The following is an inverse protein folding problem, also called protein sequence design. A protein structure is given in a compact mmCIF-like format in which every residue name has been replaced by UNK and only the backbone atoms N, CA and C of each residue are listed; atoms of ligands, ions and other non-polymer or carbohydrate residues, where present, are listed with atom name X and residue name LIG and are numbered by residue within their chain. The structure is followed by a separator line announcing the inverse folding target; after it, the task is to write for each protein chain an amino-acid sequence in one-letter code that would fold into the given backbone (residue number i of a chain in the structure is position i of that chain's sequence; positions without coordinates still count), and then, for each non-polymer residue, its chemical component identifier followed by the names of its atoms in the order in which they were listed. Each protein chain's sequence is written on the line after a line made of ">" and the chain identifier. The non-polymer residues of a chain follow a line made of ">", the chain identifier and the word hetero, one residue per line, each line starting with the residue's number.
data_IF_460531491735
#
_entry.id   IF_460531491735
#
_cell.length_a   1.000
_cell.length_b   1.000
_cell.length_c   1.000
_cell.angle_alpha   90.00
_cell.angle_beta   90.00
_cell.angle_gamma   90.00
#
_symmetry.space_group_name_H-M   'P 1'
#
loop_
_entity.id
_entity.type
_entity.pdbx_description
1 polymer ?
#
# COMPACT_ATOMS: atom_id res chain seq x y z
N UNK A 1 47.82 39.88 4.86
CA UNK A 1 46.72 39.00 5.43
C UNK A 1 45.76 38.54 4.56
N UNK A 2 46.04 37.81 3.34
CA UNK A 2 45.37 36.64 3.41
C UNK A 2 44.71 36.60 2.63
N UNK A 3 44.68 36.28 1.21
CA UNK A 3 43.45 35.90 0.04
C UNK A 3 42.69 34.82 1.05
N UNK A 4 41.47 34.73 0.49
CA UNK A 4 40.44 34.03 0.53
C UNK A 4 40.49 33.40 -0.65
N UNK A 5 41.14 32.31 -1.01
CA UNK A 5 40.83 30.91 -1.72
C UNK A 5 39.84 30.73 -1.26
N UNK A 6 38.87 31.17 -2.17
CA UNK A 6 37.33 30.18 -2.56
C UNK A 6 37.86 29.20 -3.24
N UNK A 7 37.43 27.70 -2.13
CA UNK A 7 37.48 26.53 -2.54
C UNK A 7 36.63 25.97 -3.98
N UNK A 8 36.94 26.19 -4.63
CA UNK A 8 36.52 25.74 -6.37
C UNK A 8 36.08 24.25 -6.01
N UNK A 9 35.20 23.67 -5.32
CA UNK A 9 34.59 22.42 -5.38
C UNK A 9 34.99 22.40 -6.76
N UNK A 10 35.39 20.92 -6.80
CA UNK A 10 35.59 20.27 -8.29
C UNK A 10 34.25 19.90 -8.81
N UNK A 11 33.44 20.07 -9.89
CA UNK A 11 32.33 19.72 -10.69
C UNK A 11 32.41 18.19 -9.94
N UNK A 12 31.74 17.41 -9.77
CA UNK A 12 31.81 16.09 -9.33
C UNK A 12 31.63 15.28 -10.81
N UNK A 13 32.58 14.59 -11.20
CA UNK A 13 32.42 13.93 -12.95
C UNK A 13 30.74 13.70 -12.58
N UNK A 14 30.24 13.31 -11.41
CA UNK A 14 28.88 12.41 -11.30
C UNK A 14 27.94 13.28 -10.68
N UNK A 15 27.06 13.99 -10.69
CA UNK A 15 26.82 15.28 -9.86
C UNK A 15 25.21 13.96 -9.74
N UNK A 16 24.77 13.33 -9.84
CA UNK A 16 23.48 12.16 -9.97
C UNK A 16 24.09 10.85 -9.68
N UNK A 17 25.02 10.00 -9.45
CA UNK A 17 25.50 9.08 -9.26
C UNK A 17 24.46 8.32 -7.39
N UNK A 18 24.42 9.07 -6.86
CA UNK A 18 23.28 8.38 -5.66
C UNK A 18 21.77 8.64 -5.97
N UNK A 19 21.21 9.31 -7.16
CA UNK A 19 20.00 9.46 -7.22
C UNK A 19 19.54 7.83 -7.57
N UNK A 20 17.99 8.05 -6.98
CA UNK A 20 17.19 6.65 -6.79
C UNK A 20 16.91 6.47 -8.62
N UNK A 21 16.94 7.24 -9.38
CA UNK A 21 16.43 7.31 -10.67
C UNK A 21 17.88 6.59 -11.42
N UNK A 22 18.97 7.54 -11.28
CA UNK A 22 20.40 6.76 -11.91
C UNK A 22 20.37 4.62 -11.34
N UNK A 23 20.37 4.92 -10.25
CA UNK A 23 20.35 3.24 -10.21
C UNK A 23 19.34 2.31 -10.87
N UNK A 24 18.00 2.50 -11.06
CA UNK A 24 16.99 2.61 -11.67
C UNK A 24 17.45 1.98 -12.79
N UNK A 25 17.74 2.95 -13.26
CA UNK A 25 18.28 2.45 -14.92
C UNK A 25 19.34 1.60 -15.18
N UNK A 26 20.45 2.14 -14.44
CA UNK A 26 21.95 1.34 -14.57
C UNK A 26 21.36 -0.37 -13.88
N UNK A 27 20.49 -0.56 -13.15
CA UNK A 27 20.19 -2.22 -12.73
C UNK A 27 19.19 -2.62 -14.20
N UNK A 28 18.50 -1.59 -14.44
CA UNK A 28 17.81 -2.06 -15.64
C UNK A 28 18.42 -2.42 -17.58
N UNK A 29 19.40 -1.80 -17.54
CA UNK A 29 20.13 -1.52 -18.23
C UNK A 29 20.92 -2.80 -17.92
N UNK A 30 21.35 -3.09 -17.19
CA UNK A 30 22.24 -4.52 -16.87
C UNK A 30 21.29 -5.37 -16.81
N UNK A 31 20.38 -5.90 -16.27
CA UNK A 31 19.49 -6.65 -16.47
C UNK A 31 19.02 -7.14 -17.96
N UNK A 32 18.37 -6.07 -18.57
CA UNK A 32 18.01 -6.47 -19.68
C UNK A 32 19.21 -6.97 -20.75
N UNK A 33 20.39 -6.08 -20.67
CA UNK A 33 21.60 -6.81 -21.24
C UNK A 33 22.26 -8.45 -21.17
N UNK A 34 21.76 -8.52 -20.15
CA UNK A 34 21.97 -9.87 -19.21
C UNK A 34 20.92 -10.93 -20.02
N UNK A 35 19.35 -10.54 -19.70
CA UNK A 35 18.45 -11.32 -20.23
C UNK A 35 19.14 -11.33 -21.86
N UNK A 36 18.73 -10.64 -23.07
CA UNK A 36 18.68 -10.43 -23.89
C UNK A 36 20.03 -10.83 -24.89
N UNK A 37 21.22 -10.85 -23.85
CA UNK A 37 22.73 -10.88 -24.45
C UNK A 37 22.82 -9.68 -25.59
N UNK A 38 21.86 -8.40 -25.43
CA UNK A 38 22.53 -7.03 -26.16
C UNK A 38 23.60 -6.63 -25.90
N UNK A 39 24.71 -6.25 -26.40
CA UNK A 39 25.54 -4.79 -26.27
C UNK A 39 24.42 -3.43 -25.92
N UNK A 40 25.20 -2.88 -25.02
CA UNK A 40 24.66 -1.32 -24.45
C UNK A 40 24.19 -0.25 -26.24
N UNK A 41 25.09 -0.40 -27.12
CA UNK A 41 24.91 0.11 -28.24
C UNK A 41 23.79 -0.49 -29.34
N UNK A 42 23.58 -1.99 -29.06
CA UNK A 42 22.38 -2.41 -30.07
C UNK A 42 21.09 -1.95 -29.06
N UNK A 43 21.44 -2.28 -27.84
CA UNK A 43 20.18 -1.69 -26.71
C UNK A 43 19.90 0.07 -26.90
N UNK A 44 20.84 0.82 -27.27
CA UNK A 44 20.69 1.93 -27.55
C UNK A 44 20.24 2.49 -28.88
N UNK A 45 19.93 1.60 -29.72
CA UNK A 45 19.88 1.83 -31.04
C UNK A 45 18.33 1.67 -30.68
N UNK A 46 18.21 1.11 -29.85
CA UNK A 46 16.27 0.31 -30.21
C UNK A 46 15.69 0.45 -29.23
N UNK A 47 16.62 1.74 -28.13
CA UNK A 47 16.00 2.43 -27.47
C UNK A 47 15.59 4.34 -28.51
N UNK A 48 16.11 4.02 -29.64
CA UNK A 48 15.94 5.13 -30.19
C UNK A 48 17.02 6.60 -30.22
N UNK A 49 18.14 5.91 -29.52
CA UNK A 49 19.22 6.71 -28.98
C UNK A 49 20.60 6.95 -30.05
N UNK A 50 20.67 7.79 -30.98
CA UNK A 50 21.69 7.80 -31.68
C UNK A 50 23.15 7.43 -31.20
N UNK A 51 23.42 7.49 -30.30
CA UNK A 51 24.85 7.44 -29.77
C UNK A 51 24.13 6.70 -28.10
N UNK A 52 25.03 5.66 -27.95
CA UNK A 52 24.67 4.58 -27.13
C UNK A 52 25.69 5.52 -25.63
N UNK A 53 26.57 6.27 -25.59
CA UNK A 53 27.11 6.83 -25.07
C UNK A 53 25.88 7.65 -23.86
N UNK A 54 25.30 8.32 -24.15
CA UNK A 54 24.34 8.67 -23.11
C UNK A 54 23.35 8.05 -22.89
N UNK A 55 23.36 6.66 -22.65
CA UNK A 55 22.38 5.76 -21.94
C UNK A 55 23.70 5.36 -21.17
N UNK A 56 25.03 5.64 -21.01
CA UNK A 56 26.08 4.91 -20.03
C UNK A 56 26.29 6.23 -19.24
N UNK A 57 26.00 7.84 -19.73
CA UNK A 57 26.22 8.86 -19.25
C UNK A 57 25.23 8.97 -18.21
N UNK A 58 24.33 8.74 -18.39
CA UNK A 58 22.52 8.47 -17.48
C UNK A 58 22.90 7.44 -16.05
N UNK A 59 23.38 6.55 -16.78
CA UNK A 59 23.08 5.03 -15.57
C UNK A 59 24.39 5.49 -14.71
N UNK A 60 25.26 6.36 -15.19
CA UNK A 60 26.87 6.66 -14.15
C UNK A 60 26.42 7.89 -13.38
N UNK A 61 24.91 8.38 -14.26
CA UNK A 61 24.70 9.66 -13.17
C UNK A 61 25.38 11.43 -13.23
N UNK A 62 26.66 11.15 -14.99
CA UNK A 62 26.72 12.06 -15.37
C UNK A 62 26.13 13.17 -16.16
N UNK A 63 25.21 12.49 -16.55
CA UNK A 63 23.92 13.59 -16.89
C UNK A 63 22.25 13.18 -16.19
N UNK A 64 21.68 13.61 -15.96
CA UNK A 64 20.39 13.96 -15.27
C UNK A 64 19.41 13.26 -16.97
N UNK A 65 18.46 12.04 -15.98
CA UNK A 65 17.76 11.18 -17.46
C UNK A 65 16.51 12.53 -17.89
N UNK A 66 16.16 12.61 -18.90
CA UNK A 66 15.20 13.61 -19.52
C UNK A 66 13.91 13.17 -19.10
N UNK A 67 12.55 14.01 -18.32
CA UNK A 67 11.37 13.88 -18.45
C UNK A 67 10.18 13.06 -18.86
N UNK A 68 10.85 13.80 -20.59
CA UNK A 68 10.22 13.68 -21.45
C UNK A 68 10.45 11.97 -21.86
N UNK A 69 11.36 11.61 -21.84
CA UNK A 69 11.96 9.98 -21.85
C UNK A 69 11.74 8.86 -21.13
N UNK A 70 11.41 9.69 -19.65
CA UNK A 70 11.17 8.60 -18.79
C UNK A 70 10.52 7.62 -18.81
N UNK A 71 9.21 7.75 -19.67
CA UNK A 71 8.18 6.65 -19.71
C UNK A 71 8.47 5.63 -20.80
N UNK A 72 9.12 6.14 -22.03
CA UNK A 72 9.62 5.32 -23.27
C UNK A 72 10.42 4.48 -22.46
N UNK A 73 11.50 5.24 -21.65
CA UNK A 73 12.92 3.96 -21.19
C UNK A 73 12.10 3.12 -19.87
N UNK A 74 11.09 3.29 -19.32
CA UNK A 74 10.46 2.31 -17.99
C UNK A 74 9.67 1.55 -18.75
N UNK A 75 8.98 1.42 -20.27
CA UNK A 75 8.38 0.80 -20.69
C UNK A 75 9.27 -0.07 -21.55
N UNK A 76 10.70 0.07 -22.14
CA UNK A 76 11.14 -0.47 -23.01
C UNK A 76 12.18 -1.57 -21.92
N UNK A 77 12.27 -0.85 -20.80
CA UNK A 77 13.41 -1.31 -19.75
C UNK A 77 12.57 -2.27 -18.50
N UNK A 78 11.37 -2.75 -18.76
CA UNK A 78 10.92 -3.06 -17.83
C UNK A 78 10.66 -2.88 -16.08
N UNK A 79 10.62 -1.31 -16.47
CA UNK A 79 10.37 -0.30 -15.32
C UNK A 79 9.14 0.54 -14.66
N UNK A 80 8.79 -0.13 -13.42
CA UNK A 80 7.90 0.82 -12.87
C UNK A 80 7.65 2.10 -13.33
N UNK A 81 6.53 2.53 -14.25
CA UNK A 81 6.77 3.76 -14.83
C UNK A 81 6.25 4.86 -14.21
N UNK A 82 5.51 4.40 -13.21
CA UNK A 82 5.18 5.20 -11.87
C UNK A 82 6.36 5.67 -10.83
N UNK A 83 6.46 4.61 -10.54
CA UNK A 83 8.55 5.10 -9.52
C UNK A 83 9.42 5.77 -9.95
N UNK A 84 9.72 4.85 -11.88
CA UNK A 84 10.40 5.57 -12.26
C UNK A 84 10.43 7.30 -12.79
N UNK A 85 9.40 7.57 -13.44
CA UNK A 85 9.01 8.60 -13.12
C UNK A 85 9.59 10.06 -12.19
N UNK A 86 8.60 9.28 -10.87
CA UNK A 86 9.33 9.84 -9.90
C UNK A 86 10.36 9.85 -9.37
N UNK A 87 11.02 9.23 -9.33
CA UNK A 87 12.83 9.47 -9.61
C UNK A 87 13.07 10.47 -10.15
N UNK A 88 13.07 10.44 -11.07
CA UNK A 88 13.34 10.83 -12.43
C UNK A 88 13.43 13.01 -11.91
N UNK A 89 11.80 12.79 -11.69
CA UNK A 89 11.42 14.16 -11.60
C UNK A 89 12.30 14.67 -10.04
N UNK A 90 12.18 14.32 -8.89
CA UNK A 90 13.04 14.12 -7.47
C UNK A 90 14.57 14.37 -8.10
N UNK A 91 15.36 13.60 -9.01
CA UNK A 91 16.87 13.87 -9.85
C UNK A 91 16.73 15.26 -10.23
N UNK A 92 15.31 15.75 -10.86
CA UNK A 92 16.06 17.31 -11.57
C UNK A 92 15.32 18.55 -10.97
N UNK A 93 14.95 18.05 -9.88
CA UNK A 93 14.04 19.38 -8.63
C UNK A 93 13.82 18.61 -7.22
N UNK A 94 15.14 18.28 -6.90
CA UNK A 94 15.58 17.98 -5.40
C UNK A 94 15.06 19.55 -4.44
N UNK A 95 14.76 20.58 -4.81
CA UNK A 95 14.12 21.42 -3.84
C UNK A 95 13.10 21.46 -3.63
N UNK A 96 12.52 20.69 -4.51
CA UNK A 96 10.70 20.42 -4.89
C UNK A 96 10.12 19.13 -3.80
N UNK A 97 9.26 19.90 -2.93
CA UNK A 97 8.24 18.67 -2.14
C UNK A 97 7.38 17.68 -3.20
N UNK A 98 8.05 17.18 -3.50
CA UNK A 98 6.90 15.84 -4.35
C UNK A 98 5.35 15.40 -3.73
N UNK A 99 6.05 15.36 -2.39
CA UNK A 99 4.86 14.98 -1.46
C UNK A 99 3.27 15.71 -1.77
N UNK A 100 4.02 17.30 -2.15
CA UNK A 100 2.23 17.57 -2.19
C UNK A 100 1.49 17.69 -3.92
N UNK A 101 2.41 16.56 -4.75
CA UNK A 101 1.94 16.11 -5.94
C UNK A 101 1.59 14.92 -5.78
N UNK A 102 2.16 13.96 -5.12
CA UNK A 102 2.11 12.55 -5.04
C UNK A 102 0.12 12.73 -4.72
N UNK A 103 -0.34 12.27 -5.23
CA UNK A 103 -2.00 11.83 -4.51
C UNK A 103 -2.00 11.23 -3.38
N UNK A 104 -1.97 11.35 -1.89
CA UNK A 104 -2.05 11.40 -0.79
C UNK A 104 -2.64 9.82 -1.05
N UNK A 105 -1.61 9.04 -0.93
CA UNK A 105 -2.11 7.54 -1.50
C UNK A 105 -3.30 7.46 -1.35
N UNK A 106 -3.96 6.96 -2.62
CA UNK A 106 -5.21 7.63 -2.60
C UNK A 106 -6.01 6.90 -1.71
N UNK A 107 -7.11 7.53 -0.99
CA UNK A 107 -7.78 6.77 0.02
C UNK A 107 -8.88 5.85 -0.40
N UNK A 108 -8.49 5.83 -1.75
CA UNK A 108 -10.04 4.57 -2.36
C UNK A 108 -8.62 3.59 -2.85
N UNK A 109 -7.75 3.61 -2.82
CA UNK A 109 -6.80 2.24 -2.69
C UNK A 109 -6.34 1.97 -1.37
N UNK A 110 -6.46 2.37 -0.17
CA UNK A 110 -6.79 2.39 1.19
C UNK A 110 -7.90 1.75 1.47
N UNK A 111 -9.17 2.47 0.83
CA UNK A 111 -10.49 1.92 1.45
C UNK A 111 -10.86 1.01 0.45
N UNK A 112 -9.97 0.35 -0.42
CA UNK A 112 -10.23 -0.78 -1.54
C UNK A 112 -9.36 -1.88 -1.13
N UNK A 113 -8.67 -1.78 -0.02
CA UNK A 113 -7.56 -2.75 0.71
C UNK A 113 -8.11 -2.74 1.98
N UNK A 114 -8.69 -1.75 2.55
CA UNK A 114 -9.32 -2.15 3.46
C UNK A 114 -10.34 -2.97 4.03
N UNK A 115 -11.38 -2.55 2.98
CA UNK A 115 -12.48 -3.38 2.52
C UNK A 115 -12.35 -4.73 2.19
N UNK A 116 -11.13 -5.31 1.67
CA UNK A 116 -11.07 -6.61 1.14
C UNK A 116 -10.39 -7.53 2.83
N UNK A 117 -9.47 -6.66 3.59
CA UNK A 117 -8.98 -7.16 4.46
C UNK A 117 -10.46 -7.41 5.49
N UNK A 118 -11.57 -6.00 5.48
CA UNK A 118 -12.82 -6.42 6.39
C UNK A 118 -13.70 -7.43 6.01
N UNK A 119 -13.55 -8.16 4.34
CA UNK A 119 -14.23 -8.87 3.87
C UNK A 119 -13.51 -10.52 4.09
N UNK A 120 -12.72 -10.76 4.55
CA UNK A 120 -11.38 -12.09 3.96
C UNK A 120 -10.99 -11.67 2.50
N UNK A 121 -11.08 -10.92 2.18
CA UNK A 121 -10.23 -11.17 1.07
C UNK A 121 -11.15 -11.03 -0.35
N UNK A 122 -12.52 -11.09 -0.18
CA UNK A 122 -13.65 -11.37 -0.95
C UNK A 122 -14.02 -9.39 -1.75
N UNK A 123 -14.88 -9.54 -2.80
CA UNK A 123 -15.57 -8.32 -2.83
C UNK A 123 -16.92 -7.97 -2.08
N UNK A 124 -16.84 -6.86 -2.14
CA UNK A 124 -18.39 -6.92 -1.07
C UNK A 124 -19.66 -7.08 -2.13
N UNK A 125 -19.66 -7.43 -3.19
CA UNK A 125 -21.11 -7.63 -4.01
C UNK A 125 -21.03 -9.81 -3.91
N UNK A 126 -20.20 -10.03 -3.63
CA UNK A 126 -19.76 -11.93 -3.32
C UNK A 126 -20.23 -11.57 -2.07
N UNK A 127 -20.57 -10.93 -0.87
CA UNK A 127 -21.09 -11.38 0.00
C UNK A 127 -22.08 -11.75 0.15
N UNK A 128 -22.71 -12.51 1.21
CA UNK A 128 -24.59 -13.37 1.27
C UNK A 128 -25.04 -11.69 1.95
N UNK A 129 -26.69 -11.71 1.30
CA UNK A 129 -27.60 -10.55 1.82
C UNK A 129 -26.93 -10.62 3.41
N UNK A 130 -27.31 -11.33 4.00
CA UNK A 130 -27.35 -11.81 5.41
C UNK A 130 -25.96 -11.22 6.09
N UNK A 131 -24.75 -11.53 5.03
CA UNK A 131 -23.72 -11.02 5.83
C UNK A 131 -23.49 -9.29 5.47
N UNK A 132 -23.85 -9.01 4.57
CA UNK A 132 -23.82 -7.54 4.04
C UNK A 132 -25.29 -6.83 5.44
N UNK A 133 -25.93 -7.69 5.57
CA UNK A 133 -27.00 -6.91 6.84
C UNK A 133 -26.39 -6.66 8.00
N UNK A 134 -25.57 -7.49 8.03
CA UNK A 134 -25.08 -7.55 9.42
C UNK A 134 -24.03 -6.56 9.71
N UNK A 135 -23.01 -6.78 8.51
CA UNK A 135 -22.11 -5.71 8.59
C UNK A 135 -22.29 -4.38 8.36
N UNK A 136 -23.68 -3.61 7.68
CA UNK A 136 -24.49 -2.42 7.70
C UNK A 136 -25.02 -2.38 9.34
N UNK A 137 -25.47 -3.06 9.75
CA UNK A 137 -25.64 -3.31 11.48
C UNK A 137 -24.51 -2.54 12.49
N UNK A 138 -23.56 -3.97 12.59
CA UNK A 138 -22.11 -3.71 13.03
C UNK A 138 -22.02 -2.03 12.63
N UNK A 139 -22.02 -1.50 11.84
CA UNK A 139 -21.09 -0.31 11.26
C UNK A 139 -22.36 0.89 11.73
N UNK A 140 -23.11 0.45 11.84
CA UNK A 140 -24.46 1.79 12.06
C UNK A 140 -24.07 2.10 14.20
N UNK A 141 -23.90 1.28 14.41
CA UNK A 141 -24.13 0.98 16.24
C UNK A 141 -22.60 1.30 16.68
N UNK A 142 -22.52 2.19 17.11
CA UNK A 142 -21.68 3.29 17.92
C UNK A 142 -21.24 2.46 19.54
N UNK A 143 -22.02 1.16 19.70
CA UNK A 143 -21.20 0.60 20.53
C UNK A 143 -21.08 -0.89 20.21
N UNK A 144 -21.22 -1.16 19.00
CA UNK A 144 -20.94 -2.98 18.63
C UNK A 144 -20.51 -3.54 19.28
N UNK A 145 -19.23 -3.28 19.97
CA UNK A 145 -18.89 -4.33 20.62
C UNK A 145 -19.55 -4.88 21.91
N UNK A 146 -20.42 -3.99 22.80
CA UNK A 146 -22.05 -4.01 23.35
C UNK A 146 -22.18 -5.35 23.38
N UNK A 147 -23.00 -5.16 22.06
CA UNK A 147 -24.28 -5.71 21.59
C UNK A 147 -23.88 -7.10 20.91
N UNK A 148 -22.78 -7.27 20.60
CA UNK A 148 -22.31 -8.26 19.54
C UNK A 148 -21.25 -9.48 20.10
N UNK A 149 -21.70 -10.44 20.01
CA UNK A 149 -21.11 -11.58 20.26
C UNK A 149 -20.00 -11.27 19.74
N UNK A 150 -18.65 -12.10 21.04
CA UNK A 150 -17.53 -12.64 20.81
C UNK A 150 -17.53 -13.87 20.30
N UNK A 151 -17.30 -14.53 19.52
CA UNK A 151 -16.58 -16.10 19.30
C UNK A 151 -17.02 -16.83 20.47
N UNK A 152 -16.09 -16.73 21.57
CA UNK A 152 -16.65 -16.87 22.91
C UNK A 152 -17.87 -17.35 23.36
N UNK A 153 -18.76 -15.76 23.04
CA UNK A 153 -19.92 -16.05 23.78
C UNK A 153 -20.90 -16.85 22.96
N UNK A 154 -20.66 -16.67 21.36
CA UNK A 154 -21.82 -17.53 20.11
C UNK A 154 -21.99 -18.88 20.93
N UNK A 155 -21.08 -19.93 21.55
CA UNK A 155 -21.78 -21.16 21.78
C UNK A 155 -22.56 -21.01 23.32
N UNK A 156 -22.20 -20.57 24.02
CA UNK A 156 -22.95 -19.78 24.88
C UNK A 156 -24.53 -19.47 24.79
N UNK A 157 -24.72 -18.43 23.52
CA UNK A 157 -26.10 -17.61 23.37
C UNK A 157 -26.49 -18.97 22.25
N UNK A 158 -25.89 -19.65 21.42
CA UNK A 158 -26.16 -20.77 20.71
C UNK A 158 -27.23 -21.50 21.85
N UNK A 159 -26.28 -22.25 22.66
CA UNK A 159 -27.75 -23.04 23.59
C UNK A 159 -28.35 -22.03 23.94
N UNK A 160 -28.39 -21.17 24.39
CA UNK A 160 -29.44 -20.41 25.40
C UNK A 160 -30.53 -20.21 23.99
N UNK A 161 -30.27 -20.11 22.76
CA UNK A 161 -31.37 -20.04 22.13
C UNK A 161 -32.27 -21.27 21.84
N UNK A 162 -31.34 -22.76 21.97
CA UNK A 162 -31.61 -23.91 21.63
C UNK A 162 -32.44 -23.93 22.87
N UNK A 163 -32.57 -23.71 24.40
CA UNK A 163 -32.83 -24.11 25.65
C UNK A 163 -34.11 -23.47 25.67
N UNK A 164 -33.89 -22.19 25.31
CA UNK A 164 -35.07 -20.90 25.59
C UNK A 164 -35.15 -20.15 24.35
N UNK A 165 -36.18 -20.64 22.79
CA UNK A 165 -36.63 -19.94 21.95
C UNK A 165 -37.11 -18.76 22.00
N UNK A 166 -38.11 -18.66 22.99
CA UNK A 166 -38.90 -17.93 23.15
C UNK A 166 -37.92 -15.95 23.33
N UNK A 167 -36.33 -16.54 23.88
CA UNK A 167 -35.88 -15.22 24.34
C UNK A 167 -35.53 -14.65 23.15
N UNK A 168 -34.93 -15.07 22.16
CA UNK A 168 -34.95 -14.86 20.32
C UNK A 168 -35.96 -13.14 20.44
N UNK A 169 -37.01 -13.63 20.59
CA UNK A 169 -38.13 -12.95 20.23
C UNK A 169 -38.76 -11.72 21.34
N UNK A 170 -38.90 -12.54 22.71
CA UNK A 170 -39.24 -11.10 23.65
C UNK A 170 -37.98 -11.22 25.28
N UNK A 171 -37.00 -11.84 24.54
CA UNK A 171 -36.09 -11.92 25.84
C UNK A 171 -35.74 -12.49 26.54
N UNK A 172 -34.63 -12.56 27.83
CA UNK A 172 -35.30 -13.21 28.67
C UNK A 172 -35.98 -12.51 29.78
N UNK A 173 -36.85 -13.54 30.28
CA UNK A 173 -37.88 -13.11 31.06
C UNK A 173 -37.77 -12.55 32.78
N UNK A 174 -38.07 -11.80 33.54
CA UNK A 174 -37.66 -11.33 35.12
C UNK A 174 -37.19 -12.65 36.11
N UNK A 175 -37.84 -13.89 35.60
CA UNK A 175 -37.77 -14.85 36.63
C UNK A 175 -36.40 -15.39 35.78
N UNK A 176 -36.04 -15.61 34.66
CA UNK A 176 -35.01 -16.32 34.07
C UNK A 176 -33.61 -15.51 34.31
N UNK A 177 -33.85 -14.10 34.15
CA UNK A 177 -32.91 -13.05 35.06
C UNK A 177 -32.64 -13.15 36.48
N UNK A 178 -33.10 -13.54 37.38
CA UNK A 178 -32.96 -13.60 38.43
C UNK A 178 -32.56 -15.18 38.73
N UNK A 179 -32.76 -15.89 38.08
CA UNK A 179 -32.26 -17.48 37.85
C UNK A 179 -30.83 -17.11 37.87
N UNK A 180 -30.63 -17.23 36.27
CA UNK A 180 -29.35 -16.55 35.62
C UNK A 180 -28.11 -15.97 37.00
N UNK A 181 -28.86 -14.99 37.69
CA UNK A 181 -28.04 -14.41 38.08
C UNK A 181 -27.39 -15.40 39.63
N UNK A 182 -28.82 -15.84 40.36
CA UNK A 182 -28.61 -16.56 41.34
C UNK A 182 -27.15 -17.67 41.00
N UNK A 183 -26.91 -18.61 39.64
CA UNK A 183 -26.43 -19.72 39.67
C UNK A 183 -24.83 -19.39 39.51
N UNK A 184 -24.78 -18.34 38.53
CA UNK A 184 -23.63 -17.62 38.29
C UNK A 184 -22.68 -16.73 39.11
N UNK A 185 -23.77 -16.46 39.83
CA UNK A 185 -22.81 -15.71 40.85
C UNK A 185 -22.68 -16.69 42.70
N UNK A 186 -23.05 -17.65 42.05
CA UNK A 186 -22.89 -18.54 43.48
C UNK A 186 -23.64 -18.47 44.94
N UNK A 187 -24.52 -17.58 44.62
CA UNK A 187 -25.69 -17.26 45.48
C UNK A 187 -26.57 -18.39 45.21
N UNK A 188 -26.71 -19.72 46.01
CA UNK A 188 -27.56 -20.58 45.92
C UNK A 188 -28.85 -19.63 46.37
N UNK A 189 -29.92 -19.56 45.08
CA UNK A 189 -31.11 -18.97 45.99
C UNK A 189 -31.22 -19.93 46.94
N UNK A 190 -31.71 -19.61 48.50
CA UNK A 190 -32.50 -20.24 49.28
C UNK A 190 -33.99 -19.95 48.97
#
# INVERSE_FOLDING_TARGET
>A
MMGREVLMSKPDDFPYVDTRATRMLAEALQRTMAEDGLSLRQLGKELGYKQAVVLSHMASGRVPIPVDRSASLARSLNIDPQAFLTAVLEQRHPDVDWTLLAPGESEDVHRFSMMADLTGGRAYDELTPGQRKVMREAAADNRAERRWLTPHEVSAIELLRTLRPAMVEHGLDQRDREMLRSTLTGRRAV
#
